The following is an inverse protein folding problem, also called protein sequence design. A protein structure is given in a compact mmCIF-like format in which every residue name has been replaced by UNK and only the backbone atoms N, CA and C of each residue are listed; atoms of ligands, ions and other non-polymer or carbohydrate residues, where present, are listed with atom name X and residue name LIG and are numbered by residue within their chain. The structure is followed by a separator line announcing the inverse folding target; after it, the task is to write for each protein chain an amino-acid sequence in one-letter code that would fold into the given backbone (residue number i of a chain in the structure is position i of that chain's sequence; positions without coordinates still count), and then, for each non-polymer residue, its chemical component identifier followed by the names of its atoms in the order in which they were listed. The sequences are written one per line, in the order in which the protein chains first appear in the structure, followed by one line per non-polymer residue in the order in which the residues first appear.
data_IF_368682634454
#
_entry.id   IF_368682634454
#
_cell.length_a   1.000
_cell.length_b   1.000
_cell.length_c   1.000
_cell.angle_alpha   90.00
_cell.angle_beta   90.00
_cell.angle_gamma   90.00
#
_symmetry.space_group_name_H-M   'P 1'
#
loop_
_entity.id
_entity.type
_entity.pdbx_description
1 polymer ?
#
# COMPACT_ATOMS: atom_id res chain seq x y z
N UNK A 1 -6.05 -33.46 -1.28
CA UNK A 1 -6.99 -32.38 -1.83
C UNK A 1 -6.85 -31.18 -1.41
N UNK A 2 -6.46 -30.36 -1.81
CA UNK A 2 -6.20 -28.63 -0.68
C UNK A 2 -7.80 -28.14 -1.15
N UNK A 3 -8.60 -28.20 -0.12
CA UNK A 3 -9.64 -27.19 0.06
C UNK A 3 -9.70 -26.27 -0.98
N UNK A 4 -10.41 -25.91 -2.03
CA UNK A 4 -10.16 -24.51 -2.69
C UNK A 4 -11.42 -23.66 -2.08
N UNK A 5 -11.18 -22.99 -1.27
CA UNK A 5 -12.38 -22.28 -1.02
C UNK A 5 -13.01 -21.60 -2.60
N UNK A 6 -13.83 -20.94 -2.45
CA UNK A 6 -14.66 -20.44 -3.59
C UNK A 6 -14.38 -18.88 -3.41
N UNK A 7 -14.13 -17.98 -4.76
CA UNK A 7 -13.79 -16.82 -4.27
C UNK A 7 -14.62 -16.00 -3.15
N UNK A 8 -16.16 -16.39 -3.49
CA UNK A 8 -17.05 -15.48 -2.74
C UNK A 8 -17.24 -15.31 -1.44
N UNK A 9 -16.03 -16.99 -0.91
CA UNK A 9 -16.18 -17.38 0.49
C UNK A 9 -15.35 -16.12 1.21
N UNK A 10 -14.00 -16.46 0.67
CA UNK A 10 -13.33 -15.56 0.96
C UNK A 10 -13.47 -13.92 1.12
N UNK A 11 -13.72 -13.73 -0.26
CA UNK A 11 -14.58 -12.29 -0.23
C UNK A 11 -14.93 -11.92 0.74
N UNK A 12 -16.43 -12.80 1.63
CA UNK A 12 -17.23 -12.32 2.37
C UNK A 12 -16.18 -12.42 3.41
N UNK A 13 -15.76 -13.47 4.00
CA UNK A 13 -14.89 -13.56 4.82
C UNK A 13 -13.67 -12.39 5.01
N UNK A 14 -13.06 -11.49 3.75
CA UNK A 14 -12.18 -10.11 4.30
C UNK A 14 -13.16 -9.18 4.55
N UNK A 15 -14.30 -9.72 3.79
CA UNK A 15 -15.34 -8.44 4.06
C UNK A 15 -15.82 -8.18 6.00
N UNK A 16 -15.79 -9.01 6.53
CA UNK A 16 -16.45 -9.62 7.15
C UNK A 16 -15.09 -9.24 8.49
N UNK A 17 -13.93 -9.63 8.32
CA UNK A 17 -12.97 -8.83 9.00
C UNK A 17 -12.57 -7.71 8.77
N UNK A 18 -12.89 -7.19 7.22
CA UNK A 18 -12.97 -5.69 7.27
C UNK A 18 -13.49 -4.65 8.23
N UNK A 19 -15.15 -5.06 8.22
CA UNK A 19 -16.12 -4.39 9.11
C UNK A 19 -15.86 -4.89 10.39
N UNK A 20 -15.58 -5.60 11.05
CA UNK A 20 -15.04 -6.16 12.32
C UNK A 20 -13.90 -4.72 12.79
N UNK A 21 -13.14 -4.49 11.80
CA UNK A 21 -11.83 -3.79 12.34
C UNK A 21 -12.58 -2.44 12.36
N UNK A 22 -13.38 -2.09 10.91
CA UNK A 22 -14.11 -0.71 11.51
C UNK A 22 -15.25 -0.47 12.58
N UNK A 23 -15.67 -1.80 13.22
CA UNK A 23 -16.52 -1.53 14.17
C UNK A 23 -15.51 -1.65 15.59
N UNK A 24 -14.30 -1.86 15.38
CA UNK A 24 -13.45 -1.89 16.79
C UNK A 24 -13.12 -0.56 16.85
N UNK A 25 -12.89 0.24 15.50
CA UNK A 25 -12.47 1.50 15.71
C UNK A 25 -13.75 2.35 16.50
N UNK A 26 -15.05 2.38 15.57
CA UNK A 26 -16.12 3.33 16.26
C UNK A 26 -15.79 3.22 17.48
N UNK A 27 -15.86 1.56 18.16
CA UNK A 27 -16.42 1.26 19.73
C UNK A 27 -15.27 2.09 20.03
N UNK A 28 -14.54 2.13 20.17
CA UNK A 28 -13.23 2.72 20.53
C UNK A 28 -13.10 4.48 20.62
N UNK A 29 -14.27 4.82 19.69
CA UNK A 29 -14.41 6.90 19.66
C UNK A 29 -15.89 7.17 20.76
N UNK A 30 -16.28 5.62 21.21
CA UNK A 30 -17.28 5.61 22.50
C UNK A 30 -16.58 5.77 23.84
N UNK A 31 -15.35 5.15 24.15
CA UNK A 31 -14.74 5.01 25.32
C UNK A 31 -14.49 6.69 25.65
N UNK A 32 -14.01 7.76 24.93
CA UNK A 32 -13.50 8.91 25.63
C UNK A 32 -14.28 9.24 26.83
N UNK A 33 -13.53 10.05 27.44
CA UNK A 33 -14.55 10.55 28.66
C UNK A 33 -14.93 12.02 28.03
N UNK A 34 -16.25 12.66 28.36
CA UNK A 34 -16.52 13.92 27.61
C UNK A 34 -16.75 14.44 29.38
N UNK A 35 -16.67 15.80 28.73
CA UNK A 35 -16.79 16.91 29.74
C UNK A 35 -17.94 17.53 29.31
N UNK A 36 -19.00 17.43 30.15
CA UNK A 36 -20.01 18.53 29.52
C UNK A 36 -20.26 19.61 30.21
N UNK A 37 -20.69 20.58 29.73
CA UNK A 37 -20.85 21.93 29.99
C UNK A 37 -21.00 22.13 31.45
N UNK A 38 -20.95 23.00 31.92
CA UNK A 38 -20.97 23.04 33.77
C UNK A 38 -20.28 22.50 34.64
N UNK A 39 -19.48 21.04 33.84
CA UNK A 39 -18.76 20.02 34.90
C UNK A 39 -17.70 20.39 35.23
N UNK A 40 -16.60 19.98 36.23
CA UNK A 40 -15.58 19.70 36.36
C UNK A 40 -14.85 19.19 36.14
N UNK A 41 -13.26 19.70 35.59
CA UNK A 41 -12.28 19.17 35.03
C UNK A 41 -11.55 18.60 35.91
N UNK A 42 -11.20 17.69 36.03
CA UNK A 42 -10.54 16.55 37.09
C UNK A 42 -8.64 16.60 36.47
N UNK A 43 -7.76 16.42 37.23
CA UNK A 43 -6.42 16.28 36.57
C UNK A 43 -5.95 15.19 36.13
N UNK A 44 -7.21 13.89 36.61
CA UNK A 44 -6.49 12.63 35.79
C UNK A 44 -7.86 12.99 34.23
N UNK A 45 -9.03 13.34 33.99
CA UNK A 45 -9.54 13.66 32.75
C UNK A 45 -8.47 14.35 31.93
N UNK A 46 -7.82 15.27 32.55
CA UNK A 46 -6.75 16.37 31.38
C UNK A 46 -5.72 15.67 31.19
N UNK A 47 -5.07 14.71 31.87
CA UNK A 47 -4.13 13.95 31.58
C UNK A 47 -4.16 12.65 30.50
N UNK A 48 -5.92 12.64 30.03
CA UNK A 48 -5.68 11.29 29.34
C UNK A 48 -6.77 12.29 28.03
N UNK A 49 -7.32 13.24 28.31
CA UNK A 49 -7.92 13.87 27.51
C UNK A 49 -9.06 13.73 27.52
N UNK A 50 -9.97 14.69 27.33
CA UNK A 50 -11.38 14.99 27.48
C UNK A 50 -11.98 15.49 26.10
N UNK A 51 -12.87 15.41 25.72
CA UNK A 51 -13.94 15.40 24.63
C UNK A 51 -15.15 16.58 24.94
N UNK A 52 -14.89 17.53 24.74
CA UNK A 52 -16.13 18.76 25.23
C UNK A 52 -17.51 18.54 23.98
N UNK A 53 -18.19 18.32 25.22
CA UNK A 53 -19.94 17.77 25.01
C UNK A 53 -20.38 18.99 25.49
N UNK A 54 -22.11 19.02 24.88
CA UNK A 54 -22.95 20.09 25.53
C UNK A 54 -22.55 21.42 24.79
N UNK A 55 -22.15 21.89 24.05
CA UNK A 55 -22.18 23.14 23.50
C UNK A 55 -23.28 23.92 23.14
N UNK A 56 -23.21 25.06 23.76
CA UNK A 56 -24.74 25.57 23.37
C UNK A 56 -24.31 26.71 22.34
N UNK A 57 -25.46 27.30 21.69
CA UNK A 57 -25.24 27.68 20.44
C UNK A 57 -26.09 29.11 20.87
N UNK A 58 -25.27 30.03 21.62
CA UNK A 58 -25.66 31.59 21.94
C UNK A 58 -26.27 32.39 20.44
N UNK A 59 -25.67 32.31 19.34
CA UNK A 59 -26.07 33.12 17.80
C UNK A 59 -25.86 32.11 16.75
N UNK A 60 -26.05 32.26 15.78
CA UNK A 60 -26.31 32.26 14.62
C UNK A 60 -24.14 31.50 14.02
N UNK A 61 -23.84 30.45 14.34
CA UNK A 61 -22.31 30.67 14.00
C UNK A 61 -21.63 30.77 15.58
N UNK A 62 -22.04 30.62 16.07
CA UNK A 62 -21.22 31.15 17.98
C UNK A 62 -21.91 30.11 18.59
N UNK A 63 -20.38 29.32 19.20
CA UNK A 63 -20.89 28.24 20.16
C UNK A 63 -20.24 28.55 21.43
N UNK A 64 -20.87 27.96 22.72
CA UNK A 64 -20.40 28.24 23.80
C UNK A 64 -19.77 26.87 24.91
N UNK A 65 -18.96 26.95 25.53
CA UNK A 65 -18.88 25.90 26.45
C UNK A 65 -18.36 26.56 27.76
N UNK A 66 -18.81 25.84 28.60
CA UNK A 66 -18.90 26.66 29.87
C UNK A 66 -17.95 25.30 31.04
N UNK A 67 -16.50 25.28 31.90
CA UNK A 67 -16.78 24.29 32.20
C UNK A 67 -15.82 24.63 33.53
N UNK A 68 -15.48 24.12 34.91
CA UNK A 68 -15.00 24.79 36.18
C UNK A 68 -13.10 23.80 36.24
N UNK A 69 -12.18 24.31 36.27
CA UNK A 69 -10.88 23.66 36.61
C UNK A 69 -10.61 23.19 37.98
N UNK A 70 -10.54 22.17 38.16
CA UNK A 70 -9.98 21.70 39.54
C UNK A 70 -8.33 22.41 40.17
N UNK A 71 -8.41 22.09 41.39
CA UNK A 71 -7.72 23.10 42.10
C UNK A 71 -6.17 22.60 41.37
N UNK A 72 -5.96 21.68 41.07
CA UNK A 72 -4.21 21.12 41.08
C UNK A 72 -4.40 20.89 38.79
N UNK A 73 -4.92 21.81 38.12
CA UNK A 73 -4.49 21.57 36.76
C UNK A 73 -3.28 22.64 36.78
N UNK A 74 -2.71 21.53 35.78
CA UNK A 74 -0.85 22.17 35.10
C UNK A 74 -1.84 22.86 33.87
N UNK A 75 -1.12 23.64 32.81
CA UNK A 75 -1.23 24.25 31.95
C UNK A 75 -2.01 23.65 31.13
N UNK A 76 -3.49 23.85 30.12
CA UNK A 76 -4.35 22.96 29.67
C UNK A 76 -3.85 23.52 27.93
N UNK A 77 -4.51 22.70 27.10
CA UNK A 77 -3.97 22.61 26.05
C UNK A 77 -5.63 22.49 25.14
N UNK A 78 -5.84 23.40 24.54
CA UNK A 78 -6.90 23.13 23.81
C UNK A 78 -6.63 22.34 22.24
N UNK A 79 -7.42 21.23 22.09
CA UNK A 79 -7.42 20.59 20.49
C UNK A 79 -8.39 21.02 20.29
N UNK A 80 -8.38 21.53 18.70
CA UNK A 80 -9.65 22.46 17.79
C UNK A 80 -10.10 21.33 16.44
N UNK A 81 -10.84 21.13 16.30
CA UNK A 81 -10.65 20.41 14.59
C UNK A 81 -11.20 21.08 13.85
N UNK A 82 -10.94 20.94 12.74
CA UNK A 82 -12.15 21.93 11.57
C UNK A 82 -11.99 23.57 11.26
N UNK A 83 -12.95 24.24 10.89
CA UNK A 83 -12.94 25.62 10.54
C UNK A 83 -13.32 26.08 11.57
N UNK A 84 -13.50 25.62 12.81
CA UNK A 84 -13.24 27.00 14.06
C UNK A 84 -12.79 27.54 14.72
N UNK A 85 -13.41 28.91 14.54
CA UNK A 85 -12.14 29.49 14.94
C UNK A 85 -12.35 30.50 16.64
N UNK A 86 -11.66 30.31 17.73
CA UNK A 86 -11.85 30.51 18.87
C UNK A 86 -12.20 32.33 18.85
N UNK A 87 -13.05 33.08 19.51
CA UNK A 87 -12.97 34.08 20.12
C UNK A 87 -12.69 34.50 21.24
N UNK A 88 -12.34 33.60 22.34
CA UNK A 88 -12.35 33.83 23.85
C UNK A 88 -12.05 32.69 24.41
N UNK A 89 -11.41 33.23 25.83
CA UNK A 89 -10.91 34.00 27.01
C UNK A 89 -9.63 34.63 26.16
N UNK A 90 -9.89 35.90 26.97
CA UNK A 90 -8.34 36.45 27.12
C UNK A 90 -7.64 35.48 27.55
N UNK A 91 -6.27 35.04 26.70
CA UNK A 91 -6.03 34.19 27.60
C UNK A 91 -5.42 32.77 26.76
N UNK A 92 -5.97 32.78 25.46
CA UNK A 92 -6.00 31.26 24.19
C UNK A 92 -4.86 32.10 23.45
N UNK A 93 -4.07 31.80 23.79
CA UNK A 93 -2.71 31.88 22.67
C UNK A 93 -2.89 30.79 21.45
N UNK A 94 -2.28 31.22 20.49
CA UNK A 94 -1.81 29.83 19.23
C UNK A 94 -0.46 29.31 20.06
N UNK A 95 -0.63 27.91 20.32
CA UNK A 95 0.42 27.36 20.61
C UNK A 95 0.91 26.24 19.57
N UNK A 96 0.60 26.34 18.17
CA UNK A 96 1.28 25.92 17.24
C UNK A 96 1.01 26.75 15.98
N UNK A 97 1.66 26.73 14.78
CA UNK A 97 1.45 26.77 13.75
C UNK A 97 0.27 26.76 12.72
N UNK A 98 -0.55 25.78 13.26
CA UNK A 98 -1.62 24.95 12.50
C UNK A 98 -2.91 25.35 12.79
N UNK A 99 -2.93 26.29 14.01
CA UNK A 99 -4.05 26.61 14.11
C UNK A 99 -5.15 25.82 14.76
N UNK A 100 -4.77 25.06 15.19
CA UNK A 100 -5.64 23.77 15.76
C UNK A 100 -5.21 23.91 17.23
N UNK A 101 -4.22 23.92 17.54
CA UNK A 101 -3.60 24.02 19.32
C UNK A 101 -3.56 25.37 19.89
N UNK A 102 -4.53 25.16 21.12
CA UNK A 102 -4.29 26.84 21.60
C UNK A 102 -3.74 26.09 23.01
N UNK A 103 -3.21 27.21 23.55
CA UNK A 103 -2.65 26.95 25.17
C UNK A 103 -3.84 27.78 26.00
N UNK A 104 -4.42 27.48 27.09
CA UNK A 104 -5.18 27.66 27.66
C UNK A 104 -4.83 28.15 29.30
N UNK A 105 -4.30 28.79 29.76
CA UNK A 105 -4.81 29.51 30.89
C UNK A 105 -5.85 29.62 31.88
N UNK A 106 -5.66 28.92 32.83
CA UNK A 106 -7.38 29.04 33.63
C UNK A 106 -6.96 28.65 35.12
N UNK A 107 -7.82 29.75 35.71
CA UNK A 107 -7.27 29.94 37.24
C UNK A 107 -8.38 28.96 38.08
N UNK A 108 -7.80 28.34 39.10
CA UNK A 108 -7.83 26.93 39.66
C UNK A 108 -8.87 27.04 40.20
N UNK A 109 -9.98 26.46 40.43
CA UNK A 109 -11.23 27.06 40.77
C UNK A 109 -12.52 27.55 40.26
N UNK A 110 -12.03 28.41 39.13
CA UNK A 110 -13.13 29.73 38.36
C UNK A 110 -13.59 28.81 37.17
N UNK A 111 -14.82 29.32 36.91
CA UNK A 111 -15.31 28.75 35.69
C UNK A 111 -14.83 29.68 34.58
N UNK A 112 -14.48 28.35 33.26
CA UNK A 112 -13.51 29.33 32.28
C UNK A 112 -14.90 28.85 31.41
N UNK A 113 -15.05 30.24 30.34
CA UNK A 113 -16.00 29.90 28.70
C UNK A 113 -14.70 30.39 27.80
N UNK A 114 -15.39 29.18 27.14
CA UNK A 114 -14.78 28.81 25.52
C UNK A 114 -15.78 29.47 24.65
N UNK A 115 -15.29 30.20 23.42
CA UNK A 115 -16.52 30.44 22.64
C UNK A 115 -15.75 30.66 21.88
N UNK A 116 -16.44 30.11 20.78
CA UNK A 116 -16.06 29.52 19.48
C UNK A 116 -16.97 30.21 18.28
N UNK A 117 -16.07 30.14 17.06
CA UNK A 117 -17.29 30.63 15.91
C UNK A 117 -16.68 29.49 14.94
N UNK A 118 -18.12 28.93 14.35
CA UNK A 118 -17.94 27.58 13.48
C UNK A 118 -19.59 27.21 12.52
N UNK A 119 -19.80 26.54 11.71
CA UNK A 119 -20.76 27.07 10.92
C UNK A 119 -21.34 25.44 11.73
N UNK A 120 -20.81 24.23 11.78
CA UNK A 120 -21.04 23.63 12.79
C UNK A 120 -20.99 23.36 14.12
N UNK A 121 -21.11 22.63 14.83
CA UNK A 121 -20.69 22.38 16.38
C UNK A 121 -19.25 22.31 16.12
N UNK A 122 -18.63 22.72 16.92
CA UNK A 122 -16.95 22.61 17.36
C UNK A 122 -16.86 21.00 17.42
N UNK A 123 -15.77 21.09 17.60
CA UNK A 123 -15.28 19.15 18.18
C UNK A 123 -13.77 19.91 18.46
N UNK A 124 -13.89 19.72 20.40
CA UNK A 124 -12.46 20.49 21.17
C UNK A 124 -12.47 19.10 22.01
N UNK A 125 -10.85 19.30 22.40
CA UNK A 125 -10.73 18.28 22.75
C UNK A 125 -10.17 19.32 23.98
N UNK A 126 -9.78 18.88 25.13
CA UNK A 126 -8.91 19.22 26.50
C UNK A 126 -8.29 18.61 26.80
N UNK A 127 -6.81 19.04 27.12
CA UNK A 127 -5.52 17.94 27.83
C UNK A 127 -4.81 18.56 28.05
N UNK A 128 -3.67 18.30 29.19
CA UNK A 128 -2.70 19.08 29.44
C UNK A 128 -1.88 18.95 28.33
N UNK A 129 -0.83 20.14 28.32
CA UNK A 129 0.15 20.35 27.49
C UNK A 129 1.15 19.08 27.31
N UNK A 130 1.41 18.86 28.30
CA UNK A 130 2.29 17.33 28.15
C UNK A 130 1.75 16.25 26.98
N UNK A 131 0.64 16.03 27.73
CA UNK A 131 -0.34 15.57 26.77
C UNK A 131 -0.55 15.38 25.58
N UNK A 132 -0.44 16.69 25.08
CA UNK A 132 -0.75 17.26 23.72
C UNK A 132 0.46 17.18 23.30
N UNK A 133 1.65 17.35 23.88
CA UNK A 133 2.95 17.60 23.24
C UNK A 133 3.27 16.02 22.89
N UNK A 134 3.01 15.01 24.01
CA UNK A 134 3.33 13.95 23.43
C UNK A 134 2.80 13.21 22.31
N UNK A 135 1.40 13.50 22.77
CA UNK A 135 0.25 12.83 21.36
C UNK A 135 0.55 13.86 19.90
N UNK A 136 1.53 14.84 19.90
CA UNK A 136 2.24 15.62 18.48
C UNK A 136 3.44 14.78 18.23
N UNK A 137 4.40 14.79 19.38
CA UNK A 137 5.47 13.98 18.57
C UNK A 137 5.43 12.43 18.16
N UNK A 138 3.95 11.56 18.77
CA UNK A 138 4.02 10.47 18.16
C UNK A 138 3.27 10.15 17.28
N UNK A 139 2.78 11.20 16.82
CA UNK A 139 1.97 11.57 15.64
C UNK A 139 3.20 11.98 14.51
N UNK A 140 4.20 12.73 14.82
CA UNK A 140 4.77 13.24 13.91
C UNK A 140 6.12 11.84 13.57
N UNK A 141 5.99 11.44 14.89
CA UNK A 141 6.92 10.02 14.49
C UNK A 141 6.43 9.06 13.90
N UNK A 142 5.22 8.48 13.65
CA UNK A 142 4.45 7.84 12.95
C UNK A 142 4.00 8.20 11.87
N UNK A 143 3.95 9.56 11.70
CA UNK A 143 3.83 9.75 10.00
C UNK A 143 5.19 9.87 9.46
N UNK A 144 6.46 10.03 9.99
CA UNK A 144 7.81 10.27 9.39
C UNK A 144 7.77 8.36 9.20
N UNK A 145 7.85 7.34 9.93
CA UNK A 145 8.20 6.47 10.11
C UNK A 145 7.10 5.42 8.44
N UNK A 146 5.94 6.21 8.44
CA UNK A 146 5.23 5.84 7.46
C UNK A 146 5.89 6.65 5.83
N UNK A 147 6.29 8.05 6.24
CA UNK A 147 6.54 8.31 4.66
C UNK A 147 8.28 7.48 4.63
N UNK A 148 9.03 7.45 5.41
CA UNK A 148 10.65 6.63 4.99
C UNK A 148 10.34 4.95 4.61
N UNK A 149 9.03 4.78 4.93
CA UNK A 149 8.35 2.94 4.77
C UNK A 149 8.37 3.23 3.24
N UNK A 150 7.49 4.53 2.87
CA UNK A 150 6.90 4.03 1.67
C UNK A 150 7.73 4.53 0.48
N UNK A 151 8.51 5.38 0.62
CA UNK A 151 9.48 5.70 -0.10
C UNK A 151 10.65 5.05 -0.50
N UNK A 152 11.41 4.54 0.94
CA UNK A 152 11.89 3.22 0.75
C UNK A 152 11.95 2.54 -0.49
N UNK A 153 10.51 1.73 -0.05
CA UNK A 153 9.74 0.58 -0.79
C UNK A 153 9.80 0.75 -2.29
N UNK A 154 9.36 2.49 -2.62
CA UNK A 154 9.34 3.09 -3.98
C UNK A 154 10.76 2.92 -4.67
N UNK A 155 11.83 3.57 -3.64
CA UNK A 155 13.19 3.44 -4.18
C UNK A 155 13.32 2.37 -4.44
N UNK A 156 13.32 1.50 -3.97
CA UNK A 156 13.26 -0.32 -4.21
C UNK A 156 12.78 -0.47 -5.78
N UNK A 157 11.32 -0.33 -5.67
CA UNK A 157 10.51 -1.09 -6.49
C UNK A 157 10.76 -0.41 -7.97
N UNK A 158 11.13 0.82 -8.06
CA UNK A 158 11.90 1.56 -9.12
C UNK A 158 13.00 1.04 -10.15
N UNK A 159 13.65 0.67 -9.11
CA UNK A 159 15.31 -0.13 -9.10
C UNK A 159 14.63 -1.18 -10.12
N UNK A 160 13.77 -1.99 -9.31
CA UNK A 160 13.03 -3.47 -10.08
C UNK A 160 12.26 -3.28 -11.49
N UNK A 161 11.59 -2.06 -11.37
CA UNK A 161 10.86 -1.65 -12.67
C UNK A 161 11.99 -1.70 -13.87
N UNK A 162 12.71 -0.53 -13.60
CA UNK A 162 14.11 -0.10 -14.45
C UNK A 162 14.79 -1.91 -15.33
N UNK A 163 14.76 -2.45 -13.96
CA UNK A 163 15.37 -3.85 -14.83
C UNK A 163 14.40 -4.74 -15.42
N UNK A 164 12.96 -5.04 -14.78
CA UNK A 164 11.99 -5.37 -15.43
C UNK A 164 11.06 -4.36 -15.72
N UNK A 165 10.03 -4.41 -16.88
CA UNK A 165 9.56 -3.68 -17.33
C UNK A 165 7.81 -4.04 -17.54
N UNK A 166 7.47 -5.14 -15.71
CA UNK A 166 6.26 -5.94 -15.68
C UNK A 166 5.21 -4.92 -15.25
N UNK A 167 4.14 -4.70 -15.65
CA UNK A 167 2.91 -3.98 -15.49
C UNK A 167 2.63 -4.30 -14.05
N UNK A 168 2.83 -5.53 -13.26
CA UNK A 168 2.72 -5.68 -12.28
C UNK A 168 3.13 -4.56 -10.65
N UNK A 169 4.72 -4.43 -11.51
CA UNK A 169 5.23 -3.67 -11.00
C UNK A 169 5.45 -2.03 -11.32
N UNK A 170 4.48 -1.71 -11.89
CA UNK A 170 4.02 -0.17 -12.29
C UNK A 170 2.86 0.06 -11.93
N UNK A 171 2.45 -0.82 -11.20
CA UNK A 171 0.93 -0.51 -10.86
C UNK A 171 1.20 -0.07 -9.12
N UNK A 172 2.08 -1.45 -8.42
CA UNK A 172 2.35 -1.29 -7.02
C UNK A 172 3.24 -0.21 -7.16
N UNK A 173 4.06 0.38 -8.15
CA UNK A 173 4.74 1.66 -8.18
C UNK A 173 4.16 2.97 -7.93
N UNK A 174 3.12 2.76 -8.77
CA UNK A 174 1.40 3.92 -9.13
C UNK A 174 1.25 3.80 -7.55
N UNK A 175 1.03 2.66 -6.99
CA UNK A 175 -0.07 2.76 -5.46
C UNK A 175 1.17 3.43 -4.26
N UNK A 176 2.33 2.88 -4.60
CA UNK A 176 3.54 3.59 -3.48
C UNK A 176 3.60 5.09 -3.93
N UNK A 177 3.41 5.88 -5.21
CA UNK A 177 4.08 7.02 -5.14
C UNK A 177 2.55 7.80 -4.73
N UNK A 178 1.43 7.52 -4.69
CA UNK A 178 0.17 8.07 -4.42
C UNK A 178 0.53 7.79 -2.77
N UNK A 179 0.83 7.04 -1.82
CA UNK A 179 0.58 6.79 -0.98
C UNK A 179 1.99 7.70 -0.19
N UNK A 180 3.40 7.75 -0.87
CA UNK A 180 4.13 8.85 -0.38
C UNK A 180 4.06 10.71 -0.59
N UNK A 181 3.46 10.81 -1.68
CA UNK A 181 2.83 11.90 -2.62
C UNK A 181 1.75 12.37 -0.81
N UNK A 182 0.77 11.36 -0.73
CA UNK A 182 0.14 11.85 0.43
C UNK A 182 0.71 12.12 1.86
N UNK A 183 1.93 11.09 2.31
CA UNK A 183 2.74 11.16 3.15
C UNK A 183 3.14 12.64 3.42
N UNK A 184 3.68 13.33 2.34
CA UNK A 184 4.29 14.30 2.22
C UNK A 184 3.92 15.42 2.48
N UNK A 185 2.16 15.44 1.72
CA UNK A 185 1.27 16.49 1.87
C UNK A 185 0.82 16.68 3.37
N UNK A 186 1.05 15.63 3.99
CA UNK A 186 0.16 15.77 5.78
C UNK A 186 1.25 16.10 6.69
N UNK A 187 2.34 15.47 6.52
CA UNK A 187 3.48 16.29 7.09
C UNK A 187 4.02 17.31 6.65
N UNK A 188 4.02 17.51 5.66
CA UNK A 188 4.35 19.06 5.27
C UNK A 188 3.05 20.64 5.88
N UNK A 189 2.07 19.98 5.69
CA UNK A 189 0.98 20.92 5.54
C UNK A 189 -0.31 19.80 6.13
N UNK A 190 -0.83 20.17 7.57
CA UNK A 190 -1.22 19.97 8.75
C UNK A 190 -2.64 20.18 8.12
N UNK A 191 -3.70 19.51 8.72
CA UNK A 191 -4.81 19.06 7.73
C UNK A 191 -6.21 20.07 8.58
N UNK A 192 -5.89 20.96 9.24
CA UNK A 192 -6.51 22.38 9.53
C UNK A 192 -6.77 23.33 8.55
N UNK A 193 -5.63 23.30 7.61
CA UNK A 193 -5.46 24.49 6.70
C UNK A 193 -6.62 24.36 5.56
N UNK A 194 -7.41 25.34 4.93
CA UNK A 194 -7.97 25.88 3.73
C UNK A 194 -8.72 24.35 3.35
N UNK A 195 -9.92 24.70 2.55
CA UNK A 195 -10.19 23.71 1.69
C UNK A 195 -10.13 23.36 0.49
N UNK A 196 -8.89 23.84 -0.33
CA UNK A 196 -7.95 23.58 -1.30
C UNK A 196 -7.31 22.52 -0.96
N UNK A 197 -6.65 22.19 0.41
CA UNK A 197 -5.91 21.14 0.98
C UNK A 197 -6.52 19.70 1.31
N UNK A 198 -7.66 20.43 1.73
CA UNK A 198 -8.56 19.14 2.40
C UNK A 198 -9.44 18.37 0.66
N UNK A 199 -9.78 19.00 -0.19
CA UNK A 199 -9.72 18.53 -1.89
C UNK A 199 -8.32 18.01 -2.22
N UNK A 200 -7.70 18.16 -1.84
CA UNK A 200 -6.13 17.55 -2.48
C UNK A 200 -5.69 16.43 -1.19
N UNK A 201 -5.93 16.42 -0.65
CA UNK A 201 -5.46 15.11 0.46
C UNK A 201 -7.46 13.85 0.39
N UNK A 202 -7.86 14.75 -0.25
CA UNK A 202 -9.53 14.06 -0.81
C UNK A 202 -8.84 13.29 -1.83
N UNK A 203 -8.42 13.67 -2.64
CA UNK A 203 -8.17 13.28 -4.00
C UNK A 203 -7.25 11.81 -4.25
N UNK A 204 -6.29 12.42 -3.65
CA UNK A 204 -4.88 11.32 -2.78
C UNK A 204 -5.48 9.77 -2.23
N UNK A 205 -6.69 9.83 -1.47
CA UNK A 205 -7.19 8.95 -1.13
C UNK A 205 -8.23 7.86 -1.88
N UNK A 206 -8.58 8.71 -2.43
CA UNK A 206 -9.72 8.29 -3.85
C UNK A 206 -8.40 7.67 -4.93
N UNK A 207 -7.27 8.18 -4.98
CA UNK A 207 -6.66 7.87 -6.21
C UNK A 207 -5.87 6.14 -5.33
N UNK A 208 -5.51 6.26 -3.94
CA UNK A 208 -5.22 5.16 -3.26
C UNK A 208 -5.97 4.07 -3.52
N UNK A 209 -7.84 4.40 -3.13
CA UNK A 209 -8.69 3.07 -3.32
C UNK A 209 -8.63 2.99 -4.57
N UNK A 210 -8.42 3.60 -6.11
CA UNK A 210 -7.95 3.37 -7.39
C UNK A 210 -6.95 2.57 -7.78
N UNK A 211 -5.70 3.06 -7.50
CA UNK A 211 -4.73 2.37 -7.21
C UNK A 211 -4.75 0.64 -6.97
N UNK A 212 -5.17 0.79 -5.61
CA UNK A 212 -5.09 -0.81 -5.11
C UNK A 212 -5.96 -1.63 -6.22
N UNK A 213 -7.60 -0.94 -6.37
CA UNK A 213 -8.07 -1.75 -7.49
C UNK A 213 -7.14 -2.37 -8.54
N UNK A 214 -6.42 -1.44 -9.43
CA UNK A 214 -6.04 -1.76 -10.27
C UNK A 214 -4.41 -2.59 -10.33
N UNK A 215 -4.15 -2.54 -9.03
CA UNK A 215 -2.90 -3.61 -8.59
C UNK A 215 -3.91 -5.08 -8.17
N UNK A 216 -4.93 -5.01 -7.55
CA UNK A 216 -5.83 -5.83 -7.87
C UNK A 216 -6.09 -7.04 -8.86
N UNK A 217 -6.75 -5.60 -9.77
CA UNK A 217 -6.92 -5.88 -11.24
C UNK A 217 -5.33 -6.79 -11.60
N UNK A 218 -4.52 -6.32 -11.43
CA UNK A 218 -3.26 -6.91 -12.60
C UNK A 218 -2.72 -8.49 -11.89
N UNK A 219 -2.85 -8.26 -10.90
CA UNK A 219 -2.52 -9.69 -9.92
C UNK A 219 -3.26 -10.45 -9.95
N UNK A 220 -4.74 -10.11 -10.97
CA UNK A 220 -6.10 -11.12 -11.15
C UNK A 220 -5.18 -11.93 -12.90
N UNK A 221 -4.70 -11.27 -13.04
CA UNK A 221 -3.93 -11.33 -14.77
C UNK A 221 -4.92 -11.05 -15.96
N UNK A 222 -5.94 -9.57 -15.43
CA UNK A 222 -6.68 -8.76 -16.39
C UNK A 222 -5.84 -8.15 -17.11
N UNK A 223 -5.31 -8.44 -18.39
CA UNK A 223 -4.81 -7.83 -19.44
C UNK A 223 -5.02 -6.60 -19.46
N UNK A 224 -4.03 -5.58 -19.80
CA UNK A 224 -4.51 -4.09 -20.72
C UNK A 224 -5.30 -4.58 -21.72
N UNK A 225 -5.96 -3.56 -21.94
CA UNK A 225 -7.36 -2.89 -23.12
C UNK A 225 -5.75 -3.16 -24.23
N UNK A 226 -5.76 -3.98 -25.03
CA UNK A 226 -5.63 -3.99 -26.70
C UNK A 226 -6.09 -3.10 -27.48
N UNK A 227 -7.63 -3.00 -27.31
CA UNK A 227 -8.40 -2.21 -28.35
C UNK A 227 -8.15 -0.81 -27.37
N UNK A 228 -8.36 0.59 -28.51
CA UNK A 228 -8.70 1.72 -28.03
C UNK A 228 -10.17 2.01 -27.56
N UNK A 229 -11.08 1.30 -28.05
CA UNK A 229 -12.46 1.27 -27.00
C UNK A 229 -12.64 0.96 -25.71
N UNK A 230 -11.86 -0.19 -25.17
CA UNK A 230 -11.38 -0.78 -23.92
C UNK A 230 -10.53 0.11 -22.99
N UNK A 231 -9.52 0.61 -23.63
CA UNK A 231 -8.54 1.61 -23.16
C UNK A 231 -9.40 2.98 -22.68
N UNK A 232 -10.33 3.17 -23.70
CA UNK A 232 -11.36 4.59 -23.63
C UNK A 232 -12.12 4.42 -22.28
N UNK A 233 -13.14 2.58 -22.22
CA UNK A 233 -13.53 2.94 -21.11
C UNK A 233 -13.11 2.48 -19.78
N UNK A 234 -12.10 1.65 -20.05
CA UNK A 234 -10.72 1.97 -18.59
C UNK A 234 -10.57 3.31 -17.91
N UNK A 235 -10.04 4.25 -18.85
CA UNK A 235 -10.10 5.69 -18.12
C UNK A 235 -11.36 6.16 -17.99
N UNK A 236 -12.75 6.29 -19.18
CA UNK A 236 -13.58 6.89 -18.53
C UNK A 236 -14.32 6.33 -17.24
N UNK A 237 -13.77 4.70 -16.83
CA UNK A 237 -14.56 4.11 -15.92
C UNK A 237 -13.73 5.15 -14.70
N UNK A 238 -12.21 5.10 -14.50
CA UNK A 238 -11.20 6.01 -13.52
C UNK A 238 -12.07 7.12 -13.57
N UNK A 239 -12.09 7.92 -14.31
CA UNK A 239 -12.63 9.11 -14.55
C UNK A 239 -13.94 8.97 -13.19
N UNK A 240 -14.79 8.74 -14.36
CA UNK A 240 -16.34 8.64 -13.43
C UNK A 240 -15.95 8.21 -12.06
N UNK A 241 -15.05 7.16 -11.47
CA UNK A 241 -15.09 6.86 -10.08
C UNK A 241 -14.23 8.16 -9.17
N UNK A 242 -13.72 8.66 -9.74
CA UNK A 242 -12.81 9.81 -9.59
C UNK A 242 -13.72 11.06 -9.14
N UNK A 243 -14.43 11.48 -9.94
CA UNK A 243 -15.80 12.41 -10.32
C UNK A 243 -16.65 11.69 -8.83
N UNK A 244 -17.22 10.97 -9.06
CA UNK A 244 -17.72 10.68 -7.82
C UNK A 244 -17.48 10.39 -6.81
N UNK A 245 -16.02 9.95 -6.27
CA UNK A 245 -15.55 9.88 -5.13
C UNK A 245 -14.94 11.45 -4.28
N UNK A 246 -14.95 12.57 -5.33
CA UNK A 246 -14.54 13.71 -4.95
C UNK A 246 -16.13 14.37 -4.84
N UNK A 247 -17.20 13.98 -5.34
CA UNK A 247 -18.40 14.55 -5.26
C UNK A 247 -18.93 14.96 -3.82
N UNK A 248 -19.07 16.50 -3.55
CA UNK A 248 -19.80 17.03 -2.49
C UNK A 248 -20.72 16.28 -1.94
N UNK A 249 -21.94 15.20 -2.17
CA UNK A 249 -22.29 14.27 -1.53
C UNK A 249 -21.86 13.43 -0.97
N UNK A 250 -21.71 13.72 0.35
CA UNK A 250 -21.73 12.38 1.37
C UNK A 250 -21.78 11.12 1.30
N UNK A 251 -23.05 10.29 1.03
CA UNK A 251 -23.33 9.55 1.05
C UNK A 251 -23.09 8.71 -0.26
N UNK A 252 -23.03 9.35 -1.32
CA UNK A 252 -22.47 8.99 -2.47
C UNK A 252 -20.69 8.66 -2.55
N UNK A 253 -20.38 9.55 -2.08
CA UNK A 253 -18.61 9.30 -1.78
C UNK A 253 -18.23 8.25 -1.07
N UNK A 254 -18.67 7.91 0.10
CA UNK A 254 -18.47 6.70 1.07
C UNK A 254 -18.95 5.58 0.16
N UNK A 255 -20.49 5.80 -0.69
CA UNK A 255 -20.98 4.47 -1.14
C UNK A 255 -19.57 4.30 -2.16
N UNK A 256 -19.35 4.69 -3.55
CA UNK A 256 -18.14 4.91 -3.93
C UNK A 256 -16.88 4.06 -3.33
N UNK A 257 -16.48 4.97 -2.75
CA UNK A 257 -15.16 4.29 -2.28
C UNK A 257 -14.98 3.05 -1.01
N UNK A 258 -16.27 2.73 -0.27
CA UNK A 258 -16.34 1.44 0.05
C UNK A 258 -16.51 0.61 -0.88
N UNK A 259 -17.50 0.89 -1.57
CA UNK A 259 -17.16 -0.16 -3.46
C UNK A 259 -16.13 -0.70 -3.94
N UNK A 260 -15.59 0.55 -4.51
CA UNK A 260 -13.95 0.32 -4.83
C UNK A 260 -13.45 -0.56 -3.96
N UNK A 261 -13.23 -0.59 -2.11
CA UNK A 261 -12.59 -1.49 -1.68
C UNK A 261 -12.65 -2.83 -1.36
N UNK A 262 -14.16 -3.20 -1.45
CA UNK A 262 -14.73 -4.18 -1.64
C UNK A 262 -14.42 -4.95 -2.53
N UNK A 263 -14.56 -4.41 -4.14
CA UNK A 263 -14.12 -4.39 -5.71
C UNK A 263 -12.61 -5.06 -5.41
N UNK A 264 -12.01 -4.66 -4.64
CA UNK A 264 -10.42 -4.48 -4.30
C UNK A 264 -10.27 -6.40 -3.54
N UNK A 265 -10.62 -6.40 -2.88
CA UNK A 265 -11.14 -7.73 -1.46
C UNK A 265 -11.79 -8.79 -2.48
N UNK A 266 -12.32 -8.33 -3.14
CA UNK A 266 -13.15 -9.69 -4.51
C UNK A 266 -12.35 -9.68 -5.51
N UNK A 267 -11.73 -9.23 -5.97
CA UNK A 267 -10.47 -9.12 -7.23
C UNK A 267 -9.28 -10.29 -6.68
N UNK A 268 -8.85 -9.70 -5.16
CA UNK A 268 -8.08 -10.65 -4.71
C UNK A 268 -8.29 -12.23 -4.26
N UNK A 269 -9.66 -12.09 -4.08
CA UNK A 269 -10.10 -13.57 -3.69
C UNK A 269 -10.58 -14.42 -4.68
N UNK A 270 -10.76 -13.81 -6.19
CA UNK A 270 -10.91 -14.39 -7.17
C UNK A 270 -9.83 -15.33 -7.97
N UNK A 271 -8.42 -14.36 -7.61
CA UNK A 271 -6.99 -14.28 -7.88
C UNK A 271 -6.43 -15.64 -7.06
N UNK A 272 -6.51 -15.47 -5.40
CA UNK A 272 -6.29 -16.90 -4.79
C UNK A 272 -7.37 -18.14 -5.45
N UNK A 273 -8.44 -17.79 -5.60
CA UNK A 273 -9.13 -19.46 -6.34
C UNK A 273 -8.98 -19.34 -7.41
N UNK A 274 -8.46 -18.92 -8.26
CA UNK A 274 -7.73 -18.83 -9.33
C UNK A 274 -6.54 -19.59 -9.48
N UNK A 275 -5.80 -19.77 -8.32
CA UNK A 275 -5.12 -19.96 -7.75
C UNK A 275 -3.44 -19.86 -8.66
N UNK A 276 -3.52 -18.16 -8.58
CA UNK A 276 -2.45 -17.18 -8.55
C UNK A 276 -1.69 -17.61 -7.41
N UNK A 277 -0.45 -17.99 -7.22
CA UNK A 277 0.83 -18.05 -6.22
C UNK A 277 0.87 -16.75 -5.58
N UNK A 278 0.87 -16.60 -4.67
CA UNK A 278 0.97 -15.64 -3.69
C UNK A 278 -0.52 -14.63 -3.19
N UNK A 279 -1.53 -14.70 -4.02
CA UNK A 279 -2.37 -13.44 -3.88
C UNK A 279 -2.89 -13.65 -2.48
N UNK A 280 -2.87 -15.07 -1.47
CA UNK A 280 -3.26 -15.07 -0.60
C UNK A 280 -3.02 -14.14 0.34
N UNK A 281 -1.20 -13.97 -0.42
CA UNK A 281 -0.70 -13.45 0.73
C UNK A 281 -1.23 -11.69 1.45
N UNK A 282 -1.94 -10.96 -0.09
CA UNK A 282 -2.57 -9.62 -0.19
C UNK A 282 -3.47 -9.73 0.52
N UNK A 283 -4.53 -10.94 0.22
CA UNK A 283 -5.95 -10.90 0.96
C UNK A 283 -6.11 -10.50 2.39
N UNK A 284 -5.61 -10.60 3.46
CA UNK A 284 -5.49 -10.92 4.54
C UNK A 284 -4.88 -8.81 5.15
N UNK A 285 -4.01 -8.58 4.87
CA UNK A 285 -3.12 -7.28 4.81
C UNK A 285 -4.38 -6.01 3.72
N UNK A 286 -5.12 -6.21 2.58
CA UNK A 286 -6.10 -5.79 2.20
C UNK A 286 -7.16 -5.67 3.09
N UNK A 287 -7.83 -6.42 3.63
CA UNK A 287 -8.81 -7.07 4.32
C UNK A 287 -8.45 -5.62 5.46
N UNK A 288 -7.19 -5.70 6.36
CA UNK A 288 -6.82 -4.67 7.33
C UNK A 288 -7.04 -3.73 6.90
N UNK A 289 -6.24 -3.11 5.89
CA UNK A 289 -6.32 -1.90 5.11
C UNK A 289 -7.22 -1.67 4.80
N UNK A 290 -8.72 -2.31 3.66
CA UNK A 290 -9.99 -1.39 4.19
C UNK A 290 -10.77 -1.82 5.00
N UNK A 291 -10.62 -2.64 6.36
CA UNK A 291 -11.02 -1.70 7.57
C UNK A 291 -10.55 -0.19 8.26
N UNK A 292 -9.48 -0.59 8.02
CA UNK A 292 -9.12 0.69 8.79
C UNK A 292 -9.61 2.41 7.91
N UNK A 293 -9.84 1.93 6.30
CA UNK A 293 -10.35 3.14 5.44
C UNK A 293 -11.14 3.49 5.53
N UNK A 294 -12.49 2.26 5.99
CA UNK A 294 -13.81 2.16 6.49
C UNK A 294 -13.98 3.03 7.35
N UNK A 295 -13.50 2.74 8.53
CA UNK A 295 -13.42 3.97 9.78
C UNK A 295 -13.09 5.07 9.29
N UNK A 296 -12.16 4.94 8.54
CA UNK A 296 -11.53 6.77 8.77
C UNK A 296 -12.51 7.33 7.35
N UNK A 297 -13.37 6.65 7.01
CA UNK A 297 -14.56 7.35 6.10
C UNK A 297 -15.86 8.00 6.95
N UNK A 298 -15.48 6.72 8.22
CA UNK A 298 -16.87 7.44 8.76
C UNK A 298 -16.55 8.45 9.53
N UNK A 299 -17.71 10.00 9.60
CA UNK A 299 -17.66 10.83 10.49
C UNK A 299 -17.36 10.69 11.67
N UNK A 300 -16.91 10.81 12.33
CA UNK A 300 -16.19 11.04 13.70
C UNK A 300 -14.91 12.11 14.03
N UNK A 301 -14.95 12.11 15.38
CA UNK A 301 -13.85 12.95 16.20
C UNK A 301 -12.41 12.20 15.18
N UNK A 302 -11.66 14.13 15.45
CA UNK A 302 -10.73 13.58 15.05
C UNK A 302 -9.32 13.47 16.11
N UNK A 303 -9.14 12.27 15.96
CA UNK A 303 -9.01 11.58 16.99
C UNK A 303 -7.64 11.20 17.47
N UNK A 304 -6.97 12.88 16.06
CA UNK A 304 -5.62 12.41 16.09
C UNK A 304 -4.91 12.67 17.74
N UNK A 305 -5.33 12.98 18.58
CA UNK A 305 -4.80 13.40 20.01
C UNK A 305 -5.29 12.84 20.94
N UNK A 306 -5.98 11.25 21.09
CA UNK A 306 -6.06 10.41 21.71
C UNK A 306 -5.32 9.30 21.24
N UNK A 307 -3.66 8.89 21.20
CA UNK A 307 -2.91 8.58 20.80
C UNK A 307 -2.84 7.50 21.88
N UNK A 308 -2.50 7.63 23.23
CA UNK A 308 -2.46 7.39 23.84
C UNK A 308 -3.23 6.01 24.49
N UNK A 309 -4.70 6.64 24.33
CA UNK A 309 -5.90 5.49 24.82
C UNK A 309 -6.47 4.60 23.99
N UNK A 310 -6.05 4.76 22.72
CA UNK A 310 -6.47 3.46 22.02
C UNK A 310 -4.94 3.86 20.83
N UNK A 311 -4.16 2.31 20.37
CA UNK A 311 -3.07 2.68 19.61
C UNK A 311 -3.52 2.55 17.85
N UNK A 312 -5.04 2.52 17.39
CA UNK A 312 -5.81 2.49 16.45
C UNK A 312 -5.40 3.49 15.97
N UNK A 313 -5.62 4.67 16.81
CA UNK A 313 -5.10 6.49 16.62
C UNK A 313 -4.28 6.91 15.86
N UNK A 314 -3.50 6.19 16.69
CA UNK A 314 -1.97 6.23 15.74
C UNK A 314 -1.63 5.85 14.18
N UNK A 315 -2.80 4.64 13.73
CA UNK A 315 -2.23 3.96 12.45
C UNK A 315 -3.62 5.29 11.59
N UNK A 316 -4.32 5.70 12.15
CA UNK A 316 -5.19 6.25 11.51
C UNK A 316 -4.56 7.68 10.52
N UNK A 317 -3.98 8.50 11.96
CA UNK A 317 -3.30 9.59 11.60
C UNK A 317 -2.23 9.83 10.87
N UNK A 318 -1.46 8.46 11.09
CA UNK A 318 -0.30 8.41 10.07
C UNK A 318 -0.72 7.86 8.75
N UNK A 319 -1.55 7.48 8.78
CA UNK A 319 -1.84 6.08 7.47
C UNK A 319 -1.11 5.19 7.56
N UNK A 320 -0.49 4.70 9.06
CA UNK A 320 0.52 3.32 8.91
C UNK A 320 -0.78 1.82 8.71
N UNK A 321 -1.99 2.10 8.54
CA UNK A 321 -2.92 1.68 8.23
C UNK A 321 -2.94 1.00 6.88
N UNK A 322 -1.95 1.32 6.09
CA UNK A 322 -1.69 1.15 4.49
C UNK A 322 -0.10 0.40 3.81
N UNK A 323 0.43 0.81 5.98
CA UNK A 323 1.75 -0.01 5.46
C UNK A 323 1.41 -1.52 5.53
N UNK A 324 0.57 -2.15 5.72
CA UNK A 324 0.53 -3.64 5.68
C UNK A 324 0.00 -4.22 4.40
N UNK A 325 -0.35 -3.33 4.03
CA UNK A 325 -0.75 -3.61 2.19
C UNK A 325 0.60 -3.51 1.23
N UNK A 326 1.10 -2.55 1.77
CA UNK A 326 2.35 -1.81 1.00
C UNK A 326 3.52 -3.19 1.36
N UNK A 327 3.56 -3.76 2.58
CA UNK A 327 4.69 -4.56 2.92
C UNK A 327 4.11 -6.22 2.34
N UNK A 328 2.78 -6.79 2.39
CA UNK A 328 2.47 -7.47 1.53
C UNK A 328 2.79 -7.75 -0.07
N UNK A 329 2.67 -6.55 -0.62
CA UNK A 329 2.94 -6.28 -2.06
C UNK A 329 4.12 -6.23 -2.60
N UNK A 330 5.03 -6.04 -1.13
CA UNK A 330 6.69 -6.12 -1.17
C UNK A 330 6.75 -7.38 -1.57
N UNK A 331 6.34 -8.33 0.40
CA UNK A 331 6.56 -9.70 0.07
C UNK A 331 6.06 -10.60 -1.15
N UNK A 332 4.66 -10.44 -1.72
CA UNK A 332 4.46 -10.64 -2.82
C UNK A 332 5.49 -10.66 -4.37
N UNK A 333 6.23 -9.79 -4.18
CA UNK A 333 7.19 -9.01 -5.21
C UNK A 333 8.34 -10.06 -5.02
N UNK A 334 8.91 -9.98 -4.14
CA UNK A 334 10.29 -11.04 -3.42
C UNK A 334 9.90 -12.18 -3.40
N UNK A 335 8.63 -12.88 -3.64
CA UNK A 335 8.32 -14.39 -3.31
C UNK A 335 8.63 -14.69 -5.31
N UNK A 336 7.62 -13.73 -5.82
CA UNK A 336 7.39 -13.63 -7.06
C UNK A 336 8.70 -13.96 -7.88
N UNK A 337 9.78 -13.16 -7.43
CA UNK A 337 11.31 -12.93 -8.12
C UNK A 337 11.91 -14.46 -7.76
N UNK A 338 12.15 -14.66 -6.20
CA UNK A 338 12.82 -15.98 -5.99
C UNK A 338 12.10 -17.24 -6.82
N UNK A 339 11.03 -16.98 -6.95
CA UNK A 339 10.36 -18.07 -7.96
C UNK A 339 10.83 -18.51 -9.24
N UNK A 340 11.24 -17.05 -9.81
CA UNK A 340 11.55 -16.78 -11.22
C UNK A 340 13.15 -17.31 -11.28
N UNK A 341 13.78 -16.49 -10.32
CA UNK A 341 15.33 -17.06 -9.84
C UNK A 341 15.49 -18.88 -10.09
N UNK A 342 14.39 -19.30 -9.17
CA UNK A 342 14.96 -20.96 -9.11
C UNK A 342 14.50 -21.47 -10.35
N UNK A 343 13.25 -21.34 -10.88
CA UNK A 343 13.14 -21.49 -12.34
C UNK A 343 13.71 -21.61 -13.20
N UNK A 344 14.70 -19.97 -13.59
CA UNK A 344 16.07 -19.99 -14.22
C UNK A 344 16.83 -20.89 -13.98
N UNK A 345 17.15 -20.96 -13.09
CA UNK A 345 18.24 -21.78 -12.39
C UNK A 345 18.37 -23.13 -13.10
N UNK A 346 16.87 -23.71 -12.78
CA UNK A 346 16.50 -25.02 -13.17
C UNK A 346 16.46 -25.18 -15.10
N UNK A 347 16.18 -24.21 -15.26
CA UNK A 347 16.13 -24.02 -17.32
C UNK A 347 17.46 -24.02 -17.70
N UNK A 348 18.40 -23.07 -16.76
CA UNK A 348 19.60 -22.98 -16.92
C UNK A 348 20.73 -25.04 -16.68
N UNK A 349 20.33 -25.75 -15.73
CA UNK A 349 20.77 -26.90 -15.28
C UNK A 349 20.24 -28.03 -16.40
N UNK A 350 19.07 -27.83 -17.21
CA UNK A 350 18.60 -28.40 -18.02
C UNK A 350 19.26 -28.39 -19.64
N UNK A 351 19.32 -26.81 -19.37
CA UNK A 351 20.08 -26.77 -21.52
C UNK A 351 21.71 -27.36 -20.69
N UNK A 352 22.44 -26.87 -19.85
CA UNK A 352 23.52 -27.72 -19.91
C UNK A 352 23.89 -28.98 -19.70
N UNK A 353 22.90 -30.00 -19.40
CA UNK A 353 22.48 -31.41 -19.11
C UNK A 353 22.59 -31.63 -21.58
N UNK A 354 21.70 -30.79 -21.41
CA UNK A 354 21.46 -30.78 -23.16
C UNK A 354 22.47 -30.51 -23.98
N UNK A 355 23.26 -29.80 -23.62
CA UNK A 355 24.09 -29.18 -23.99
C UNK A 355 25.29 -29.96 -24.19
N UNK A 356 25.69 -30.85 -22.55
CA UNK A 356 26.76 -32.26 -22.39
C UNK A 356 26.02 -33.41 -22.91
N UNK A 357 24.88 -33.54 -23.27
CA UNK A 357 24.78 -34.96 -24.15
C UNK A 357 24.54 -34.50 -25.53
N UNK A 358 24.26 -33.68 -26.12
CA UNK A 358 24.74 -33.43 -27.49
C UNK A 358 26.22 -33.27 -28.05
N UNK A 359 26.70 -32.72 -27.31
CA UNK A 359 28.67 -32.65 -27.29
C UNK A 359 28.90 -34.10 -27.30
N UNK A 360 28.34 -34.94 -26.20
CA UNK A 360 28.28 -36.33 -26.42
C UNK A 360 28.58 -36.94 -27.51
N UNK A 361 26.94 -36.56 -28.21
CA UNK A 361 26.95 -37.76 -29.16
C UNK A 361 27.42 -36.93 -30.72
N UNK A 362 27.46 -35.71 -30.75
CA UNK A 362 28.48 -35.38 -31.62
C UNK A 362 30.26 -35.58 -32.18
N UNK A 363 30.43 -36.02 -30.33
CA UNK A 363 31.76 -36.49 -30.25
C UNK A 363 32.16 -37.70 -30.72
N UNK A 364 31.29 -38.79 -30.30
CA UNK A 364 30.99 -39.87 -30.89
C UNK A 364 30.89 -40.21 -32.05
N UNK A 365 29.62 -39.22 -32.80
CA UNK A 365 29.60 -39.85 -34.53
C UNK A 365 30.82 -38.94 -35.11
N UNK A 366 31.50 -38.01 -34.60
CA UNK A 366 33.08 -37.69 -34.91
C UNK A 366 33.79 -38.44 -35.01
N UNK A 367 33.69 -39.24 -34.09
CA UNK A 367 35.00 -40.67 -34.22
C UNK A 367 34.35 -41.45 -34.53
N UNK A 368 33.42 -42.04 -34.88
CA UNK A 368 32.78 -43.19 -35.90
C UNK A 368 32.98 -42.47 -37.03
N UNK A 369 32.82 -41.51 -37.65
CA UNK A 369 33.26 -40.86 -38.65
C UNK A 369 34.99 -41.49 -39.13
N UNK A 370 35.58 -40.94 -38.07
CA UNK A 370 37.31 -40.52 -38.62
C UNK A 370 37.29 -42.05 -38.47
N UNK A 371 36.86 -42.81 -37.40
CA UNK A 371 37.46 -44.91 -37.62
C UNK A 371 36.97 -45.24 -38.93
N UNK A 372 35.93 -44.83 -39.48
CA UNK A 372 35.41 -45.07 -41.03
C UNK A 372 36.22 -45.21 -42.04
N UNK A 373 36.34 -43.38 -42.04
CA UNK A 373 37.52 -42.97 -43.43
C UNK A 373 38.97 -43.62 -42.72
N UNK A 374 39.59 -44.14 -41.39
CA UNK A 374 40.34 -44.48 -41.75
C UNK A 374 40.60 -46.41 -42.22
N UNK A 375 39.62 -46.48 -41.82
CA UNK A 375 39.19 -48.19 -42.66
C UNK A 375 38.93 -48.05 -44.27
N UNK A 376 38.52 -46.83 -44.65
CA UNK A 376 38.36 -46.70 -46.33
C UNK A 376 39.75 -46.68 -46.82
N UNK A 377 40.64 -46.11 -46.01
CA UNK A 377 41.94 -45.25 -46.17
C UNK A 377 42.81 -47.02 -46.47
N UNK A 378 42.70 -47.66 -44.86
CA UNK A 378 43.18 -48.81 -45.15
C UNK A 378 42.64 -49.86 -46.25
N UNK A 379 41.33 -49.72 -46.65
CA UNK A 379 41.23 -50.60 -47.63
C UNK A 379 41.54 -50.25 -48.91
N UNK A 380 41.32 -49.01 -49.35
CA UNK A 380 41.98 -48.59 -50.44
C UNK A 380 43.68 -48.42 -50.61
N UNK A 381 44.27 -48.94 -49.97
CA UNK A 381 45.49 -48.54 -49.72
C UNK A 381 46.09 -50.28 -50.47
N UNK A 382 45.50 -51.48 -50.12
CA UNK A 382 45.86 -52.78 -50.77
C UNK A 382 45.61 -52.48 -52.00
N UNK A 383 44.42 -52.17 -52.89
CA UNK A 383 43.95 -52.40 -54.50
C UNK A 383 45.57 -51.05 -54.91
N UNK A 384 45.73 -49.91 -54.52
CA UNK A 384 46.28 -49.01 -54.77
C UNK A 384 48.07 -49.29 -55.10
N UNK A 385 48.13 -50.02 -53.60
CA UNK A 385 49.63 -50.58 -53.58
C UNK A 385 49.84 -51.44 -55.18
N UNK A 386 48.50 -52.60 -55.02
CA UNK A 386 48.78 -53.77 -56.06
C UNK A 386 48.88 -52.89 -57.72
N UNK A 387 48.36 -51.88 -57.53
CA UNK A 387 48.11 -50.91 -59.14
C UNK A 387 49.40 -50.57 -59.18
N UNK A 388 50.06 -49.60 -57.90
CA UNK A 388 51.22 -49.07 -58.16
C UNK A 388 52.60 -49.93 -58.11
N UNK A 389 52.70 -51.20 -58.07
CA UNK A 389 53.28 -52.91 -57.70
C UNK A 389 52.95 -53.16 -59.19
N UNK A 390 52.20 -52.90 -59.76
CA UNK A 390 51.22 -53.49 -61.05
C UNK A 390 52.33 -52.44 -62.40
N UNK A 391 52.26 -50.92 -62.12
CA UNK A 391 52.78 -50.13 -62.83
C UNK A 391 54.53 -50.09 -62.90
N UNK A 392 55.14 -50.53 -61.81
CA UNK A 392 56.54 -50.59 -61.62
C UNK A 392 57.01 -51.72 -62.39
N UNK A 393 55.92 -53.07 -61.86
CA UNK A 393 56.27 -54.02 -62.83
C UNK A 393 56.40 -53.40 -64.39
N UNK A 394 55.44 -52.92 -65.09
CA UNK A 394 55.41 -52.80 -66.26
C UNK A 394 56.67 -51.91 -66.72
N UNK A 395 57.02 -50.54 -65.79
CA UNK A 395 58.05 -49.92 -66.35
C UNK A 395 59.11 -50.38 -66.24
N UNK A 396 59.76 -51.76 -65.67
CA UNK A 396 61.08 -52.30 -65.71
C UNK A 396 60.49 -53.49 -65.93
N UNK A 397 59.91 -53.58 -67.09
CA UNK A 397 60.23 -55.03 -68.07
C UNK A 397 58.97 -54.77 -68.87
N UNK A 398 59.11 -54.00 -70.10
CA UNK A 398 58.08 -53.60 -71.27
C UNK A 398 57.95 -54.67 -72.48
N UNK A 399 58.92 -55.90 -72.15
CA UNK A 399 58.47 -56.79 -72.61
C UNK A 399 57.85 -58.22 -72.54
N UNK A 400 57.31 -58.15 -70.92
CA UNK A 400 56.51 -59.31 -70.47
C UNK A 400 55.15 -58.99 -71.18
N UNK A 401 54.60 -58.15 -71.96
CA UNK A 401 53.57 -58.36 -72.15
C UNK A 401 53.07 -59.62 -73.39
N UNK A 402 52.43 -60.81 -73.14
CA UNK A 402 51.78 -62.05 -73.84
C UNK A 402 50.96 -61.13 -74.88
N UNK A 403 51.07 -61.58 -76.32
CA UNK A 403 50.28 -61.55 -77.13
C UNK A 403 48.98 -61.50 -76.99
#
# INVERSE_FOLDING_TARGET
MKQKWPAYVLSALSILLALLIALAGIWGNFRFERLHSGGTLTASQAAVGVVLDGWQQTAPGQWQFHFTSGPELPALTLCVTGTAKPLGPEGLSAADRSGELFSLSTAPGQPTELVFTCSRRPQVWLMTSAAADRAIRLRTLAQLTALTAFVTMGVVLLALYHYKHQLELGYFLLYLLVMSGWAVLVFFFPASLSSPIHFILRSFFSLAVLASALLAAGLVGVELPRSGRELFRLIAGCALFLALSLSGIAPLRVGVLVGGMCLCLYLLAAAVDRGYEGAGLLLLPCAVTTGFRVWALLPGLDSAFFVESFPFYLLRCSRLYDLPLALGCMVFVCRRFALQFDRTEQLARELDARVAERTRELTAETEARKSMMLNIFHDLRSPLFAVSSGLETLETAPDALPA
#
